data_IF_251738177771
#
_entry.id   IF_251738177771
#
_cell.length_a   1.000
_cell.length_b   1.000
_cell.length_c   1.000
_cell.angle_alpha   90.00
_cell.angle_beta   90.00
_cell.angle_gamma   90.00
#
_symmetry.space_group_name_H-M   'P 1'
#
loop_
_entity.id
_entity.type
_entity.pdbx_description
1 polymer ?
#
# COMPACT_ATOMS: atom_id res chain seq x y z
N UNK A 1 12.90 60.33 -12.39
CA UNK A 1 12.73 59.35 -11.82
C UNK A 1 13.21 59.52 -9.98
N UNK A 2 12.21 59.14 -9.44
CA UNK A 2 12.48 59.65 -7.65
C UNK A 2 13.55 58.79 -6.90
N UNK A 3 14.47 58.84 -6.51
CA UNK A 3 15.99 57.94 -6.08
C UNK A 3 14.90 56.83 -5.32
N UNK A 4 13.94 56.52 -4.51
CA UNK A 4 13.11 55.75 -4.33
C UNK A 4 12.65 54.61 -5.06
N UNK A 5 12.47 54.82 -6.62
CA UNK A 5 11.85 54.09 -7.14
C UNK A 5 13.17 53.17 -7.76
N UNK A 6 13.76 54.03 -8.42
CA UNK A 6 15.68 53.50 -8.30
C UNK A 6 16.30 52.57 -7.44
N UNK A 7 15.84 52.68 -6.56
CA UNK A 7 16.25 51.98 -5.20
C UNK A 7 15.44 50.19 -5.47
N UNK A 8 13.88 50.56 -5.55
CA UNK A 8 12.89 49.13 -5.69
C UNK A 8 13.42 48.94 -6.87
N UNK A 9 13.33 49.04 -7.62
CA UNK A 9 13.60 48.46 -9.27
C UNK A 9 15.18 47.84 -9.41
N UNK A 10 16.34 48.14 -8.38
CA UNK A 10 17.67 47.50 -8.37
C UNK A 10 17.07 46.51 -7.24
N UNK A 11 16.92 46.73 -6.17
CA UNK A 11 16.96 45.33 -5.03
C UNK A 11 15.56 44.47 -5.52
N UNK A 12 14.82 44.62 -6.60
CA UNK A 12 13.93 43.96 -7.39
C UNK A 12 14.66 42.71 -8.51
N UNK A 13 15.43 43.57 -9.09
CA UNK A 13 16.62 43.01 -10.20
C UNK A 13 17.69 41.93 -9.31
N UNK A 14 17.98 42.68 -8.38
CA UNK A 14 19.09 41.76 -7.40
C UNK A 14 18.33 40.37 -6.56
N UNK A 15 17.14 40.57 -6.64
CA UNK A 15 15.78 39.74 -5.98
C UNK A 15 15.83 38.41 -6.94
N UNK A 16 15.58 38.77 -8.74
CA UNK A 16 15.30 38.20 -9.28
C UNK A 16 16.59 37.46 -9.68
N UNK A 17 18.01 37.75 -9.81
CA UNK A 17 19.09 37.12 -10.27
C UNK A 17 19.60 36.47 -9.16
N UNK A 18 19.04 37.04 -7.67
CA UNK A 18 19.47 35.73 -6.12
C UNK A 18 18.45 34.36 -6.82
N UNK A 19 17.20 34.69 -7.04
CA UNK A 19 16.02 33.65 -7.30
C UNK A 19 16.68 32.66 -8.60
N UNK A 20 17.08 33.17 -9.53
CA UNK A 20 17.31 32.42 -10.67
C UNK A 20 19.08 31.52 -10.52
N UNK A 21 19.43 32.27 -9.35
CA UNK A 21 20.92 31.41 -9.14
C UNK A 21 20.77 30.42 -7.65
N UNK A 22 19.26 30.45 -7.16
CA UNK A 22 19.11 29.62 -6.33
C UNK A 22 19.21 30.12 -4.47
N UNK A 23 19.33 31.01 -4.34
CA UNK A 23 19.99 31.92 -3.49
C UNK A 23 19.09 32.12 -2.62
N UNK A 24 17.81 31.45 -2.11
CA UNK A 24 16.80 31.72 -1.91
C UNK A 24 16.54 33.05 0.13
N UNK A 25 17.55 32.83 0.15
CA UNK A 25 18.25 34.00 1.98
C UNK A 25 18.54 35.22 1.06
N UNK A 26 18.70 35.02 -0.09
CA UNK A 26 19.42 36.85 -0.64
C UNK A 26 18.16 36.94 -1.02
N UNK A 27 17.26 36.19 -1.78
CA UNK A 27 15.86 36.58 -2.24
C UNK A 27 15.04 37.16 -1.24
N UNK A 28 15.12 36.40 -0.36
CA UNK A 28 13.98 36.99 0.90
C UNK A 28 14.78 38.88 1.37
N UNK A 29 15.79 38.57 1.84
CA UNK A 29 17.00 39.80 1.74
C UNK A 29 16.45 40.47 1.00
N UNK A 30 16.51 40.78 -0.30
CA UNK A 30 16.25 41.76 -1.40
C UNK A 30 15.08 42.26 -1.42
N UNK A 31 13.77 41.31 -1.42
CA UNK A 31 12.66 41.26 -1.17
C UNK A 31 11.84 42.51 -0.11
N UNK A 32 12.45 42.06 1.14
CA UNK A 32 12.54 42.53 2.45
C UNK A 32 12.79 44.09 2.39
N UNK A 33 13.50 44.26 1.46
CA UNK A 33 14.21 45.72 1.25
C UNK A 33 13.06 46.41 0.46
N UNK A 34 12.65 46.03 -0.30
CA UNK A 34 11.99 46.51 -1.22
C UNK A 34 10.73 47.05 -0.63
N UNK A 35 10.05 45.70 0.19
CA UNK A 35 8.52 46.00 1.27
C UNK A 35 9.02 47.03 2.29
N UNK A 36 10.20 47.14 2.81
CA UNK A 36 10.41 48.16 3.47
C UNK A 36 10.73 49.67 3.06
N UNK A 37 10.93 50.11 1.83
CA UNK A 37 10.79 50.76 0.95
C UNK A 37 9.58 51.46 0.22
N UNK A 38 8.43 50.29 -0.05
CA UNK A 38 7.18 50.29 -0.77
C UNK A 38 6.33 49.34 0.12
N UNK A 39 5.72 49.20 1.05
CA UNK A 39 5.17 48.30 2.13
C UNK A 39 3.63 47.74 1.15
N UNK A 40 3.36 48.00 -0.13
CA UNK A 40 2.38 48.02 -0.93
C UNK A 40 2.09 47.60 -2.14
N UNK A 41 3.90 46.71 -2.18
CA UNK A 41 4.16 46.07 -3.15
C UNK A 41 3.63 44.59 -3.25
N UNK A 42 2.69 44.39 -3.41
CA UNK A 42 2.27 42.82 -3.69
C UNK A 42 3.02 41.81 -4.27
N UNK A 43 4.04 42.11 -5.42
CA UNK A 43 4.46 41.41 -5.91
C UNK A 43 6.34 41.08 -5.33
N UNK A 44 6.11 42.20 -4.65
CA UNK A 44 7.17 41.81 -3.56
C UNK A 44 7.11 40.50 -2.30
N UNK A 45 5.85 40.89 -2.14
CA UNK A 45 5.74 40.09 -0.89
C UNK A 45 5.34 38.14 -1.48
N UNK A 46 4.59 38.33 -2.86
CA UNK A 46 4.78 37.22 -3.32
C UNK A 46 5.97 36.32 -3.88
N UNK A 47 6.65 37.43 -4.48
CA UNK A 47 8.21 37.03 -4.24
C UNK A 47 8.91 36.60 -3.50
N UNK A 48 8.87 36.95 -1.98
CA UNK A 48 9.26 36.21 -0.71
C UNK A 48 8.55 35.36 -0.14
N UNK A 49 7.19 34.61 -0.48
CA UNK A 49 6.80 33.67 0.26
C UNK A 49 7.23 32.64 -1.06
N UNK A 50 7.71 32.89 -2.08
CA UNK A 50 7.87 31.46 -2.75
C UNK A 50 9.36 31.28 -2.91
N UNK A 51 10.21 32.37 -2.10
CA UNK A 51 11.89 31.91 -1.71
C UNK A 51 11.45 31.32 -0.63
N UNK A 52 10.17 31.38 0.86
CA UNK A 52 10.17 30.86 1.68
C UNK A 52 10.22 29.55 1.39
N UNK A 53 8.77 29.09 0.67
CA UNK A 53 8.41 28.20 0.24
C UNK A 53 9.16 26.96 -0.37
N UNK A 54 10.29 27.38 -1.63
CA UNK A 54 11.80 26.50 -1.76
C UNK A 54 12.47 26.63 -0.71
N UNK A 55 12.07 27.48 0.48
CA UNK A 55 12.92 26.86 1.21
C UNK A 55 12.06 26.00 2.74
N UNK A 56 11.24 25.44 1.94
CA UNK A 56 10.01 24.48 3.35
C UNK A 56 9.16 25.38 4.51
N UNK A 57 9.81 27.07 4.28
CA UNK A 57 9.15 27.52 5.27
C UNK A 57 7.68 27.98 4.99
N UNK A 58 6.56 26.98 4.64
CA UNK A 58 5.45 26.79 4.02
C UNK A 58 4.76 27.80 5.03
N UNK A 59 4.66 27.75 6.15
CA UNK A 59 3.92 28.88 7.17
C UNK A 59 3.72 30.38 7.29
N UNK A 60 5.29 30.72 6.86
CA UNK A 60 5.75 32.61 6.72
C UNK A 60 5.65 32.70 5.05
N UNK A 61 5.76 31.95 4.33
CA UNK A 61 5.47 31.99 2.73
C UNK A 61 3.65 32.20 2.61
N UNK A 62 2.60 31.62 3.41
CA UNK A 62 1.62 32.11 3.42
C UNK A 62 1.49 33.16 4.06
N UNK A 63 1.92 33.80 5.12
CA UNK A 63 1.49 34.94 5.47
C UNK A 63 2.27 36.34 4.51
N UNK A 64 3.43 35.70 3.77
CA UNK A 64 3.64 36.81 2.71
C UNK A 64 2.57 36.04 1.43
N UNK A 65 1.99 35.59 1.12
CA UNK A 65 0.69 35.49 0.04
C UNK A 65 -0.13 36.23 0.41
N UNK A 66 -0.45 35.64 1.99
CA UNK A 66 -1.92 36.81 2.62
C UNK A 66 -1.86 37.93 2.27
N UNK A 67 -0.40 38.68 2.86
CA UNK A 67 -0.33 39.91 2.38
C UNK A 67 -0.34 40.46 1.08
N UNK A 68 0.03 39.44 -0.05
CA UNK A 68 0.55 39.66 -1.63
C UNK A 68 -1.48 39.89 -1.70
N UNK A 69 -1.98 38.98 -1.50
CA UNK A 69 -3.75 39.05 -1.60
C UNK A 69 -4.24 40.46 -1.02
N UNK A 70 -4.01 40.37 0.41
CA UNK A 70 -4.75 41.92 0.94
C UNK A 70 -4.03 43.04 0.17
N UNK A 71 -3.14 43.26 -0.81
CA UNK A 71 -2.72 44.41 -1.05
C UNK A 71 -3.47 44.25 -3.03
N UNK A 72 -3.42 43.13 -3.70
CA UNK A 72 -4.30 43.10 -4.41
C UNK A 72 -4.96 41.78 -4.81
N UNK A 73 -6.38 41.63 -4.44
CA UNK A 73 -6.95 40.65 -4.28
C UNK A 73 -7.50 39.81 -6.26
N UNK A 74 -6.98 40.35 -6.89
CA UNK A 74 -6.73 40.20 -8.66
C UNK A 74 -5.58 39.40 -8.69
N UNK A 75 -4.67 39.38 -7.89
CA UNK A 75 -3.46 38.51 -8.03
C UNK A 75 -3.89 36.92 -8.21
N UNK A 76 -3.84 36.22 -9.25
CA UNK A 76 -4.12 34.99 -9.28
C UNK A 76 -2.99 33.98 -9.00
N UNK A 77 -1.38 34.99 -9.46
CA UNK A 77 -0.46 34.11 -9.07
C UNK A 77 -0.07 33.76 -7.63
N UNK A 78 -0.81 35.10 -6.57
CA UNK A 78 -0.59 34.86 -4.81
C UNK A 78 -1.49 33.42 -4.72
N UNK A 79 -3.01 33.41 -5.04
CA UNK A 79 -3.35 32.39 -4.44
C UNK A 79 -2.83 31.34 -5.32
N UNK A 80 -2.62 30.96 -6.51
CA UNK A 80 -1.73 29.51 -6.84
C UNK A 80 -0.42 29.51 -6.03
N UNK A 81 0.17 30.11 -5.39
CA UNK A 81 1.85 30.08 -4.74
C UNK A 81 0.63 29.51 -3.13
N UNK A 82 0.04 30.45 -2.76
CA UNK A 82 -0.53 29.61 -1.45
C UNK A 82 -1.72 29.22 -1.43
N UNK A 83 -2.34 28.08 -2.27
CA UNK A 83 -2.11 26.86 -2.74
C UNK A 83 -1.28 25.66 -2.58
N UNK A 84 -0.30 26.03 -3.35
CA UNK A 84 0.72 25.11 -3.14
C UNK A 84 1.28 24.70 -1.58
N UNK A 85 1.84 26.26 -1.17
CA UNK A 85 2.31 26.43 0.24
C UNK A 85 1.16 25.35 1.00
N UNK A 86 0.07 25.53 0.98
CA UNK A 86 -0.98 24.99 1.35
C UNK A 86 -1.30 23.22 1.41
N UNK A 87 -1.10 22.99 0.13
CA UNK A 87 -0.62 21.86 -0.50
C UNK A 87 0.23 20.97 0.79
N UNK A 88 1.15 21.27 0.27
CA UNK A 88 2.37 21.28 0.93
C UNK A 88 2.47 20.60 2.73
N UNK A 89 1.34 21.48 3.11
CA UNK A 89 1.31 21.51 4.55
C UNK A 89 -0.07 20.28 4.87
N UNK A 90 -0.87 19.56 3.18
CA UNK A 90 -1.44 18.68 3.35
C UNK A 90 -2.83 19.31 3.70
N UNK A 91 -2.55 20.84 3.55
CA UNK A 91 -4.21 21.34 4.30
C UNK A 91 -5.26 21.86 2.58
N UNK A 92 -5.57 20.08 1.90
CA UNK A 92 -6.06 19.94 0.69
C UNK A 92 -6.94 21.12 0.51
N UNK A 93 -8.01 20.86 1.22
CA UNK A 93 -9.25 21.66 1.22
C UNK A 93 -9.03 23.09 1.03
N UNK A 94 -8.30 23.45 1.55
CA UNK A 94 -7.61 25.17 1.47
C UNK A 94 -7.33 25.41 0.43
N UNK A 95 -5.77 24.62 0.20
CA UNK A 95 -5.37 24.55 -0.91
C UNK A 95 -6.53 24.25 -2.17
N UNK A 96 -7.55 23.96 -2.30
CA UNK A 96 -8.77 23.74 -3.13
C UNK A 96 -9.42 25.14 -3.57
N UNK A 97 -9.89 25.63 -2.47
CA UNK A 97 -10.25 26.84 -1.82
C UNK A 97 -9.28 28.03 -2.83
N UNK A 98 -8.43 28.08 -2.53
CA UNK A 98 -7.01 29.10 -3.36
C UNK A 98 -7.20 28.70 -4.48
N UNK A 99 -7.01 27.45 -5.12
CA UNK A 99 -6.73 27.01 -6.96
C UNK A 99 -8.29 27.64 -7.66
N UNK A 100 -9.39 27.51 -6.24
CA UNK A 100 -10.48 28.12 -7.30
C UNK A 100 -10.47 28.87 -7.55
N UNK A 101 -10.02 29.96 -6.62
CA UNK A 101 -9.89 31.37 -6.89
C UNK A 101 -8.77 31.92 -8.14
N UNK A 102 -7.56 31.26 -7.81
CA UNK A 102 -6.77 31.59 -9.09
C UNK A 102 -7.24 31.17 -10.59
N UNK A 103 -8.18 29.92 -10.61
CA UNK A 103 -9.12 29.48 -11.78
C UNK A 103 -9.74 30.70 -11.87
N UNK A 104 -10.77 31.38 -11.26
CA UNK A 104 -11.84 32.24 -11.59
C UNK A 104 -10.90 33.78 -12.24
N UNK A 105 -10.07 34.01 -11.49
CA UNK A 105 -8.47 34.93 -11.72
C UNK A 105 -8.23 34.61 -13.37
N UNK A 106 -7.49 33.66 -13.72
CA UNK A 106 -7.30 32.89 -14.51
C UNK A 106 -7.26 31.66 -14.79
N UNK A 107 -8.44 30.98 -15.88
CA UNK A 107 -8.92 30.30 -16.24
C UNK A 107 -8.11 29.63 -17.25
N UNK A 108 -6.98 29.92 -17.68
CA UNK A 108 -6.16 29.47 -18.72
C UNK A 108 -4.93 28.98 -18.48
N UNK A 109 -4.69 28.20 -17.25
CA UNK A 109 -3.43 27.98 -16.47
C UNK A 109 -3.72 26.56 -16.35
N UNK A 110 -3.26 25.63 -17.23
CA UNK A 110 -3.38 23.98 -17.03
C UNK A 110 -2.64 23.29 -15.68
N UNK A 111 -1.62 24.04 -15.06
CA UNK A 111 -0.56 23.41 -14.03
C UNK A 111 -1.91 24.20 -12.80
N UNK A 112 -2.61 25.09 -12.91
CA UNK A 112 -3.17 25.20 -11.28
C UNK A 112 -4.50 24.06 -11.58
N UNK A 113 -5.09 23.33 -12.70
CA UNK A 113 -6.23 22.67 -12.88
C UNK A 113 -5.12 21.18 -12.18
N UNK A 114 -4.13 20.78 -13.21
CA UNK A 114 -3.19 20.02 -12.64
C UNK A 114 -3.18 19.77 -10.68
N UNK A 115 -2.99 20.98 -10.31
CA UNK A 115 -2.55 20.97 -8.88
C UNK A 115 -3.49 20.89 -8.20
N UNK A 116 -5.18 21.78 -8.42
CA UNK A 116 -6.26 21.33 -7.98
C UNK A 116 -6.79 19.54 -8.07
N UNK A 117 -6.71 19.25 -8.93
CA UNK A 117 -6.80 17.39 -9.27
C UNK A 117 -5.79 17.24 -8.39
N UNK A 118 -4.56 17.30 -8.02
CA UNK A 118 -3.80 16.78 -7.18
C UNK A 118 -4.67 16.65 -5.53
N UNK A 119 -4.54 17.86 -5.27
CA UNK A 119 -5.21 18.09 -3.76
C UNK A 119 -6.79 17.34 -3.85
N UNK A 120 -7.59 17.03 -5.00
CA UNK A 120 -8.66 16.60 -4.68
C UNK A 120 -8.20 14.91 -4.79
N UNK A 121 -7.03 14.31 -5.27
CA UNK A 121 -6.91 13.46 -5.48
C UNK A 121 -6.29 12.70 -4.35
N UNK A 122 -5.89 13.72 -3.73
CA UNK A 122 -5.27 12.95 -2.25
C UNK A 122 -6.53 13.08 -0.86
N UNK A 123 -7.57 13.57 -1.31
CA UNK A 123 -8.86 13.64 -0.59
C UNK A 123 -9.07 12.47 -1.11
N UNK A 124 -9.29 11.91 -1.51
CA UNK A 124 -9.07 10.32 -2.88
C UNK A 124 -10.81 10.75 -3.25
N UNK A 125 -11.15 12.11 -4.13
CA UNK A 125 -11.81 12.28 -4.82
C UNK A 125 -11.62 12.23 -5.92
N UNK A 126 -11.65 11.04 -6.50
CA UNK A 126 -10.72 10.97 -7.72
C UNK A 126 -11.87 11.40 -9.01
N UNK A 127 -12.72 11.20 -9.00
CA UNK A 127 -13.69 11.56 -10.12
C UNK A 127 -13.55 12.94 -10.45
N UNK A 128 -13.47 13.65 -9.26
CA UNK A 128 -13.03 15.29 -9.18
C UNK A 128 -12.01 15.67 -9.89
N UNK A 129 -11.09 14.86 -9.69
CA UNK A 129 -9.54 15.23 -9.95
C UNK A 129 -9.41 14.79 -11.70
N UNK A 130 -10.28 13.74 -12.34
CA UNK A 130 -10.25 13.54 -13.19
C UNK A 130 -10.92 14.66 -14.15
N UNK A 131 -11.92 15.14 -13.57
CA UNK A 131 -12.27 16.15 -14.29
C UNK A 131 -11.21 17.52 -14.65
N UNK A 132 -10.36 17.73 -13.42
CA UNK A 132 -9.55 18.89 -13.53
C UNK A 132 -8.29 18.48 -14.36
N UNK A 133 -7.87 17.34 -14.21
CA UNK A 133 -6.61 16.84 -15.52
C UNK A 133 -7.34 16.79 -16.72
N UNK A 134 -8.24 16.74 -16.83
CA UNK A 134 -9.58 16.82 -18.06
C UNK A 134 -8.79 17.75 -18.74
N UNK A 135 -9.51 19.27 -17.98
CA UNK A 135 -9.03 20.50 -17.85
C UNK A 135 -7.82 20.83 -18.59
N UNK A 136 -6.95 20.27 -17.57
CA UNK A 136 -5.54 20.33 -17.52
C UNK A 136 -5.01 20.27 -19.01
N UNK A 137 -5.48 18.95 -19.21
CA UNK A 137 -5.14 18.53 -20.74
C UNK A 137 -5.84 18.78 -22.14
N UNK A 138 -6.76 19.75 -21.74
CA UNK A 138 -8.05 20.27 -22.85
C UNK A 138 -6.98 22.27 -23.02
N UNK A 139 -6.61 22.68 -22.53
CA UNK A 139 -5.94 23.70 -22.69
C UNK A 139 -4.27 23.28 -22.76
N UNK A 140 -3.77 22.51 -22.25
CA UNK A 140 -2.15 21.93 -22.80
C UNK A 140 -2.11 20.29 -23.33
N UNK A 141 -2.34 19.96 -24.55
CA UNK A 141 -2.18 18.34 -24.87
C UNK A 141 -1.16 17.87 -24.45
N UNK A 142 0.12 18.46 -24.63
CA UNK A 142 1.38 18.26 -24.47
C UNK A 142 1.56 17.94 -22.64
N UNK A 143 0.98 18.06 -21.87
CA UNK A 143 1.58 17.95 -20.62
C UNK A 143 1.49 16.75 -20.16
N UNK A 144 2.31 16.02 -20.44
CA UNK A 144 2.56 14.73 -19.45
C UNK A 144 2.18 14.11 -18.56
N UNK A 145 2.39 15.32 -17.53
CA UNK A 145 1.72 14.88 -16.41
C UNK A 145 0.49 14.80 -15.60
N UNK A 146 -0.12 16.15 -16.76
CA UNK A 146 -1.54 15.40 -16.23
C UNK A 146 -2.33 14.21 -16.58
N UNK A 147 -1.42 13.58 -18.05
CA UNK A 147 -2.18 12.32 -18.82
C UNK A 147 -1.52 10.84 -17.21
N UNK A 148 -0.20 11.41 -16.82
CA UNK A 148 -0.16 10.48 -15.98
C UNK A 148 -0.69 10.36 -14.19
N UNK A 149 -1.38 11.69 -14.49
CA UNK A 149 -2.15 11.84 -12.93
C UNK A 149 -3.16 11.34 -13.02
N UNK A 150 -4.04 11.84 -14.29
CA UNK A 150 -5.55 11.38 -14.79
C UNK A 150 -5.79 9.81 -14.77
N UNK A 151 -4.24 8.83 -15.30
CA UNK A 151 -3.85 7.50 -15.39
C UNK A 151 -4.49 6.96 -13.90
N UNK A 152 -3.86 8.11 -13.09
CA UNK A 152 -3.64 7.62 -11.74
C UNK A 152 -4.47 7.19 -10.96
N UNK A 153 -5.51 8.33 -10.97
CA UNK A 153 -6.36 8.76 -10.70
C UNK A 153 -7.65 7.16 -11.45
N UNK A 154 -7.60 6.76 -12.34
CA UNK A 154 -8.35 6.13 -13.23
C UNK A 154 -7.71 4.41 -12.71
N UNK A 155 -6.87 4.37 -12.29
CA UNK A 155 -6.37 3.39 -11.62
C UNK A 155 -7.36 3.25 -9.90
N UNK A 156 -6.84 3.82 -9.13
CA UNK A 156 -7.65 4.06 -8.26
C UNK A 156 -9.09 3.23 -7.96
N UNK A 157 -9.80 4.12 -9.77
CA UNK A 157 -11.45 3.50 -9.78
C UNK A 157 -11.46 2.31 -10.32
N UNK A 158 -10.34 1.43 -10.22
CA UNK A 158 -9.98 0.17 -11.02
C UNK A 158 -10.22 0.16 -13.01
N UNK A 159 -10.17 1.33 -13.24
CA UNK A 159 -10.27 1.53 -14.59
C UNK A 159 -8.93 1.34 -15.19
N UNK A 160 -8.91 0.40 -15.32
CA UNK A 160 -7.10 -0.29 -15.41
C UNK A 160 -6.89 -0.24 -17.18
N UNK A 161 -7.76 -0.21 -17.86
CA UNK A 161 -7.86 0.17 -19.54
C UNK A 161 -7.62 1.28 -20.23
N UNK A 162 -8.36 2.74 -19.16
CA UNK A 162 -8.39 3.76 -19.40
C UNK A 162 -6.97 4.38 -19.03
N UNK A 163 -7.05 3.91 -17.62
CA UNK A 163 -5.32 4.17 -17.16
C UNK A 163 -4.40 3.77 -18.21
N UNK A 164 -4.06 2.94 -18.55
CA UNK A 164 -3.26 2.21 -20.02
C UNK A 164 -3.09 3.46 -20.74
N UNK A 165 -4.38 3.50 -21.31
CA UNK A 165 -4.31 4.62 -22.36
C UNK A 165 -3.96 6.20 -22.15
N UNK A 166 -3.56 6.80 -20.97
CA UNK A 166 -3.16 7.97 -20.37
C UNK A 166 -2.00 7.97 -20.01
N UNK A 167 -1.34 6.46 -19.84
CA UNK A 167 0.06 6.37 -19.61
C UNK A 167 1.11 6.06 -21.09
N UNK A 168 0.27 5.22 -22.00
CA UNK A 168 0.32 5.75 -23.17
C UNK A 168 0.37 6.76 -23.79
N UNK A 169 -0.13 7.33 -23.46
CA UNK A 169 -0.05 9.35 -24.56
C UNK A 169 1.05 9.70 -23.30
N UNK A 170 1.17 9.90 -21.82
CA UNK A 170 2.19 10.55 -21.19
C UNK A 170 3.39 9.72 -21.42
N UNK A 171 3.85 8.72 -21.79
CA UNK A 171 5.14 8.09 -22.54
C UNK A 171 5.45 8.84 -23.87
N UNK A 172 4.41 8.55 -24.87
CA UNK A 172 4.17 9.16 -26.07
C UNK A 172 5.05 10.80 -26.05
N UNK A 173 4.18 11.37 -25.07
CA UNK A 173 4.48 12.91 -25.05
C UNK A 173 5.73 13.10 -23.98
N UNK A 174 6.58 12.15 -23.43
CA UNK A 174 8.06 11.88 -22.88
C UNK A 174 8.02 10.29 -22.49
N UNK A 175 9.10 10.03 -23.79
CA UNK A 175 9.66 8.83 -23.60
C UNK A 175 10.65 8.43 -22.64
N UNK A 176 10.63 9.36 -21.41
CA UNK A 176 12.12 9.47 -20.19
C UNK A 176 10.92 9.56 -18.93
N UNK A 177 9.77 9.18 -18.81
CA UNK A 177 8.91 10.02 -17.86
C UNK A 177 8.82 7.89 -16.92
N UNK A 178 9.85 8.06 -15.96
CA UNK A 178 9.82 6.43 -15.47
C UNK A 178 8.69 6.29 -14.49
N UNK A 179 8.02 7.32 -14.23
CA UNK A 179 6.76 6.88 -13.34
C UNK A 179 5.63 6.31 -14.61
N UNK A 180 5.48 6.93 -15.74
CA UNK A 180 4.41 6.52 -16.30
C UNK A 180 4.55 4.90 -16.94
N UNK A 181 5.90 4.33 -16.76
CA UNK A 181 6.06 3.42 -16.99
C UNK A 181 5.93 2.01 -15.84
N UNK A 182 6.74 2.83 -14.73
CA UNK A 182 5.54 2.16 -13.53
C UNK A 182 4.50 1.37 -13.17
N UNK A 183 3.75 3.06 -13.75
CA UNK A 183 1.93 3.01 -13.26
C UNK A 183 1.21 2.39 -14.56
N UNK A 184 1.76 2.32 -15.42
CA UNK A 184 1.35 1.72 -16.36
C UNK A 184 1.59 0.15 -16.50
N UNK A 185 2.86 -0.44 -15.71
CA UNK A 185 3.18 -1.80 -15.21
C UNK A 185 2.32 -2.51 -14.21
N UNK A 186 2.52 -1.58 -13.42
CA UNK A 186 1.03 -1.81 -11.84
C UNK A 186 -0.35 -2.05 -13.00
N UNK A 187 -0.68 -1.05 -13.93
CA UNK A 187 -1.85 -1.25 -14.49
C UNK A 187 -2.42 -2.41 -15.05
N UNK A 188 -1.10 -2.80 -15.87
CA UNK A 188 -1.22 -4.30 -16.91
C UNK A 188 -0.79 -5.58 -15.74
N UNK A 189 -0.13 -5.07 -14.53
CA UNK A 189 -0.04 -6.26 -13.35
C UNK A 189 -1.42 -6.52 -13.08
N UNK A 190 -1.99 -5.59 -12.76
CA UNK A 190 -3.70 -5.68 -12.20
C UNK A 190 -4.80 -6.28 -13.27
N UNK A 191 -4.22 -6.49 -14.16
CA UNK A 191 -4.87 -7.07 -15.39
C UNK A 191 -4.09 -8.59 -15.50
N UNK A 192 -3.86 -9.06 -14.97
CA UNK A 192 -2.98 -10.26 -14.86
C UNK A 192 -2.16 -10.32 -16.52
N UNK A 193 -1.45 -8.73 -17.32
CA UNK A 193 -0.87 -9.15 -18.02
C UNK A 193 0.76 -9.26 -17.59
N UNK A 194 1.03 -10.23 -17.13
CA UNK A 194 2.69 -9.82 -15.99
C UNK A 194 4.13 -9.87 -17.03
N UNK A 195 3.62 -10.72 -18.18
CA UNK A 195 4.74 -10.24 -19.34
C UNK A 195 4.87 -8.92 -19.60
N UNK A 196 3.87 -8.41 -20.02
CA UNK A 196 4.06 -6.70 -20.41
C UNK A 196 4.17 -5.73 -19.61
N UNK A 197 3.68 -6.53 -18.15
CA UNK A 197 3.57 -5.59 -16.72
C UNK A 197 5.92 -5.75 -16.51
N UNK A 198 6.13 -6.80 -16.95
CA UNK A 198 7.82 -7.01 -16.68
C UNK A 198 8.10 -5.74 -17.64
N UNK A 199 8.14 -5.86 -18.88
CA UNK A 199 8.47 -4.77 -19.70
C UNK A 199 8.59 -3.67 -19.50
N UNK A 200 7.23 -3.00 -18.88
CA UNK A 200 7.19 -1.52 -18.32
C UNK A 200 8.03 -1.19 -17.25
N UNK A 201 8.38 -2.41 -16.13
CA UNK A 201 9.19 -2.15 -14.85
C UNK A 201 10.73 -2.49 -15.60
N UNK A 202 10.91 -3.04 -16.45
CA UNK A 202 11.90 -2.75 -17.23
C UNK A 202 12.60 -1.54 -17.68
N UNK A 203 11.50 -0.65 -18.09
CA UNK A 203 11.96 0.74 -18.81
C UNK A 203 12.13 1.66 -17.62
N UNK A 204 11.05 1.22 -16.27
CA UNK A 204 11.10 2.10 -15.20
C UNK A 204 12.37 1.84 -14.62
N UNK A 205 12.88 0.59 -14.54
CA UNK A 205 14.26 0.41 -14.09
C UNK A 205 15.24 0.61 -14.56
N UNK A 206 15.47 1.03 -15.70
CA UNK A 206 16.50 1.88 -16.66
C UNK A 206 16.24 3.14 -16.60
N UNK A 207 15.49 3.73 -16.02
CA UNK A 207 15.00 5.42 -15.93
C UNK A 207 15.42 6.19 -14.93
N UNK A 208 15.25 5.00 -14.07
CA UNK A 208 15.19 5.21 -12.46
C UNK A 208 15.22 3.81 -11.67
N UNK A 209 16.30 3.59 -11.32
CA UNK A 209 16.88 2.50 -10.13
C UNK A 209 16.07 2.52 -8.66
N UNK A 210 14.51 2.46 -9.15
CA UNK A 210 13.76 2.22 -7.76
C UNK A 210 13.57 0.91 -7.42
N UNK A 211 13.56 0.68 -5.88
CA UNK A 211 13.43 -0.46 -5.05
C UNK A 211 11.87 -0.56 -5.32
N UNK A 212 10.87 -0.29 -5.66
CA UNK A 212 9.83 -0.45 -5.51
C UNK A 212 9.31 -0.87 -6.99
N UNK A 213 10.42 -0.54 -8.31
CA UNK A 213 10.25 -0.96 -9.61
C UNK A 213 10.63 -2.62 -9.30
N UNK A 214 11.62 -2.79 -8.32
CA UNK A 214 12.39 -4.48 -8.94
C UNK A 214 11.53 -4.98 -7.72
N UNK A 215 10.86 -4.75 -6.72
CA UNK A 215 9.76 -5.36 -5.82
C UNK A 215 8.69 -5.77 -6.61
N UNK A 216 7.74 -5.11 -7.85
CA UNK A 216 7.13 -4.85 -7.98
C UNK A 216 7.38 -6.05 -9.96
N UNK A 217 8.28 -5.57 -10.42
CA UNK A 217 8.80 -7.06 -11.06
C UNK A 217 9.33 -8.46 -10.85
N UNK A 218 9.57 -8.34 -9.20
CA UNK A 218 9.47 -9.27 -8.86
C UNK A 218 8.16 -10.33 -8.42
N UNK A 219 7.53 -9.49 -8.37
CA UNK A 219 5.79 -9.73 -7.98
C UNK A 219 5.31 -10.55 -9.45
N UNK A 220 5.42 -9.80 -10.31
CA UNK A 220 4.91 -10.24 -11.58
C UNK A 220 5.63 -11.73 -12.26
N UNK A 221 7.28 -11.77 -11.60
CA UNK A 221 7.54 -12.61 -12.13
C UNK A 221 7.20 -14.39 -11.25
N UNK A 222 7.31 -13.47 -9.79
CA UNK A 222 6.68 -14.50 -9.16
C UNK A 222 4.82 -15.53 -9.55
N UNK A 223 4.41 -14.49 -10.08
CA UNK A 223 2.72 -15.00 -10.21
C UNK A 223 3.56 -15.66 -11.55
N UNK A 224 4.32 -15.32 -12.32
CA UNK A 224 4.45 -16.66 -13.57
C UNK A 224 5.51 -17.77 -12.80
N UNK A 225 5.63 -18.31 -11.74
CA UNK A 225 6.50 -19.01 -10.92
C UNK A 225 7.48 -19.13 -11.22
N UNK A 226 8.01 -17.66 -11.59
CA UNK A 226 9.70 -17.70 -11.96
C UNK A 226 10.31 -17.29 -10.53
N UNK A 227 10.45 -18.09 -9.64
CA UNK A 227 10.77 -17.91 -8.14
C UNK A 227 12.03 -17.53 -8.40
N UNK A 228 12.85 -17.65 -8.83
CA UNK A 228 14.27 -17.95 -8.44
C UNK A 228 14.96 -16.38 -9.23
N UNK A 229 13.70 -16.12 -9.97
CA UNK A 229 14.04 -14.13 -10.70
C UNK A 229 13.63 -13.63 -10.35
N UNK A 230 12.42 -14.15 -9.19
CA UNK A 230 11.74 -13.06 -8.49
C UNK A 230 12.70 -12.68 -7.41
N UNK A 231 13.66 -14.08 -6.78
CA UNK A 231 14.41 -13.80 -5.59
C UNK A 231 15.10 -12.84 -6.02
N UNK A 232 15.75 -12.79 -7.46
CA UNK A 232 16.81 -11.97 -7.50
C UNK A 232 16.81 -10.31 -7.85
N UNK A 233 15.06 -10.16 -8.47
CA UNK A 233 14.51 -8.72 -8.05
C UNK A 233 14.55 -8.06 -6.85
N UNK A 234 14.13 -8.99 -5.82
CA UNK A 234 13.69 -8.81 -3.96
C UNK A 234 14.78 -8.79 -3.49
N UNK A 235 15.92 -9.50 -3.49
CA UNK A 235 17.33 -8.88 -3.73
C UNK A 235 17.89 -7.52 -4.19
N UNK A 236 17.57 -7.10 -5.45
CA UNK A 236 18.09 -5.93 -5.37
C UNK A 236 17.42 -4.73 -5.08
N UNK A 237 15.86 -5.09 -5.01
CA UNK A 237 14.62 -4.15 -4.12
C UNK A 237 15.25 -3.60 -2.69
N UNK A 238 16.25 -5.23 -1.60
CA UNK A 238 16.30 -4.79 -0.50
C UNK A 238 18.05 -4.07 -0.69
N UNK A 239 18.61 -4.55 -1.48
CA UNK A 239 19.93 -4.03 -1.84
C UNK A 239 19.79 -2.24 -1.77
N UNK A 240 18.30 -1.54 -2.57
CA UNK A 240 18.29 -0.23 -2.57
C UNK A 240 17.67 0.13 -1.45
N UNK A 241 16.99 -0.47 -0.80
CA UNK A 241 16.21 -0.16 0.32
C UNK A 241 16.19 -1.28 1.67
N UNK A 242 17.34 -1.43 2.74
CA UNK A 242 17.06 -2.11 3.47
C UNK A 242 16.41 -2.47 4.98
N UNK A 243 15.09 -1.20 4.44
CA UNK A 243 14.06 -1.57 5.48
C UNK A 243 12.99 -1.90 4.56
N UNK A 244 13.02 -2.32 3.17
CA UNK A 244 11.92 -2.55 2.57
C UNK A 244 10.93 -3.81 3.05
N UNK A 245 10.11 -3.45 4.22
CA UNK A 245 9.81 -5.36 4.66
C UNK A 245 8.82 -5.67 3.73
N UNK A 246 8.22 -5.16 3.00
CA UNK A 246 7.44 -6.41 1.55
C UNK A 246 8.19 -6.97 1.02
N UNK A 247 9.53 -6.62 0.46
CA UNK A 247 10.68 -7.11 -0.45
C UNK A 247 11.20 -8.37 0.15
N UNK A 248 11.50 -8.09 1.56
CA UNK A 248 11.51 -9.23 2.45
C UNK A 248 10.54 -10.37 2.62
N UNK A 249 9.52 -9.93 2.94
CA UNK A 249 8.16 -10.93 3.10
C UNK A 249 7.74 -11.74 1.41
N UNK A 250 8.04 -10.33 0.26
CA UNK A 250 7.83 -11.54 -0.57
C UNK A 250 9.16 -12.21 -1.63
N UNK A 251 10.39 -12.22 -0.92
CA UNK A 251 11.26 -12.78 -0.81
C UNK A 251 11.22 -13.97 -0.38
N UNK A 252 10.68 -14.42 0.68
CA UNK A 252 10.15 -14.96 1.91
C UNK A 252 9.32 -15.98 1.18
N UNK A 253 8.12 -15.76 0.22
CA UNK A 253 7.32 -16.26 -0.22
C UNK A 253 7.87 -17.15 -1.17
N UNK A 254 8.81 -16.26 -2.39
CA UNK A 254 9.50 -17.11 -3.03
C UNK A 254 10.05 -18.28 -2.93
N UNK A 255 10.60 -17.97 -1.55
CA UNK A 255 11.49 -19.25 -0.86
C UNK A 255 10.91 -20.16 -0.64
N UNK A 256 9.58 -20.10 -0.20
CA UNK A 256 8.68 -21.36 0.74
C UNK A 256 8.51 -21.99 -0.37
N UNK A 257 7.98 -21.21 -1.63
CA UNK A 257 7.41 -22.27 -2.93
C UNK A 257 8.81 -22.97 -3.27
N UNK A 258 9.60 -22.80 -3.52
CA UNK A 258 11.14 -23.29 -3.31
C UNK A 258 11.23 -24.30 -2.43
N UNK A 259 10.38 -24.29 -1.20
CA UNK A 259 10.61 -25.15 -0.41
C UNK A 259 12.44 -25.09 0.45
N UNK A 260 12.97 -23.68 0.16
CA UNK A 260 13.54 -23.32 0.91
C UNK A 260 13.21 -22.12 2.14
N UNK A 261 12.95 -23.46 3.23
CA UNK A 261 11.96 -23.33 4.48
C UNK A 261 12.75 -22.37 5.20
N UNK A 262 14.20 -22.77 5.52
CA UNK A 262 15.50 -21.91 6.32
C UNK A 262 15.36 -20.55 6.11
N UNK A 263 15.74 -20.02 4.58
CA UNK A 263 15.94 -19.35 4.32
C UNK A 263 14.73 -18.21 4.18
N UNK A 264 13.23 -19.00 3.74
CA UNK A 264 12.16 -17.93 4.22
C UNK A 264 11.51 -17.20 5.34
N UNK A 265 11.87 -18.40 6.43
CA UNK A 265 11.51 -18.20 7.89
C UNK A 265 12.40 -17.00 8.04
N UNK A 266 13.51 -17.18 7.56
CA UNK A 266 14.72 -15.40 7.96
C UNK A 266 14.31 -14.41 7.40
N UNK A 267 13.79 -14.35 6.40
CA UNK A 267 13.24 -13.53 5.49
C UNK A 267 11.95 -12.88 6.19
N UNK A 268 10.82 -14.01 6.58
CA UNK A 268 9.59 -13.54 7.25
C UNK A 268 10.21 -13.08 8.81
N UNK A 269 11.23 -13.71 9.30
CA UNK A 269 11.62 -12.73 10.82
C UNK A 269 12.10 -11.29 10.65
N UNK A 270 12.81 -11.05 9.30
CA UNK A 270 13.27 -9.82 8.61
C UNK A 270 11.87 -8.59 8.64
N UNK A 271 10.93 -9.12 8.35
CA UNK A 271 9.98 -8.22 7.66
C UNK A 271 9.35 -8.10 8.80
N UNK A 272 8.76 -9.26 9.89
CA UNK A 272 8.65 -8.88 11.41
C UNK A 272 9.27 -7.96 12.27
N UNK A 273 10.53 -8.01 12.06
CA UNK A 273 11.23 -7.23 12.59
C UNK A 273 11.37 -5.41 12.12
N UNK A 274 11.18 -5.49 10.94
CA UNK A 274 10.59 -3.78 10.52
C UNK A 274 9.24 -3.79 10.24
N UNK A 275 8.42 -4.65 10.60
CA UNK A 275 7.07 -4.50 10.96
C UNK A 275 6.56 -5.11 11.83
N UNK A 276 6.70 -5.14 12.88
CA UNK A 276 6.08 -5.87 14.21
C UNK A 276 4.78 -5.79 14.07
N UNK A 277 3.80 -5.04 13.83
CA UNK A 277 2.18 -5.36 13.59
C UNK A 277 1.53 -5.83 12.14
N UNK A 278 2.45 -6.12 11.26
CA UNK A 278 2.03 -6.94 10.05
C UNK A 278 1.82 -8.67 10.32
N UNK A 279 0.94 -9.19 10.40
CA UNK A 279 0.59 -10.54 10.89
C UNK A 279 1.01 -11.21 9.80
N UNK A 280 1.45 -11.00 8.11
CA UNK A 280 1.12 -11.93 7.37
C UNK A 280 2.56 -12.94 7.48
N UNK A 281 3.90 -12.20 8.20
CA UNK A 281 4.83 -12.83 8.25
C UNK A 281 4.85 -14.21 9.29
N UNK A 282 4.27 -13.64 10.66
CA UNK A 282 3.94 -14.76 11.09
C UNK A 282 3.22 -16.01 11.15
N UNK A 283 1.95 -15.91 10.28
CA UNK A 283 0.97 -16.97 9.90
C UNK A 283 1.65 -17.50 8.61
N UNK A 284 2.66 -16.72 7.76
CA UNK A 284 3.40 -17.96 7.19
C UNK A 284 4.71 -18.83 7.83
N UNK A 285 5.62 -18.42 8.95
CA UNK A 285 6.27 -18.84 9.92
C UNK A 285 5.63 -20.14 10.37
N UNK A 286 4.27 -20.16 10.90
CA UNK A 286 3.85 -20.77 11.57
C UNK A 286 3.35 -22.18 10.43
N UNK A 287 2.87 -21.52 9.24
CA UNK A 287 2.62 -22.46 7.66
C UNK A 287 3.78 -23.50 7.15
N UNK A 288 4.30 -23.13 7.50
CA UNK A 288 6.01 -23.84 7.37
C UNK A 288 6.49 -24.38 8.68
N UNK A 289 6.45 -24.29 9.45
CA UNK A 289 6.52 -25.06 10.62
C UNK A 289 5.71 -26.11 10.75
N UNK A 290 4.02 -26.24 10.61
CA UNK A 290 3.41 -26.69 10.03
C UNK A 290 3.23 -28.16 9.45
N UNK A 291 3.61 -27.60 7.94
CA UNK A 291 4.69 -28.08 6.71
C UNK A 291 5.67 -28.82 7.20
N UNK A 292 6.85 -28.68 7.79
CA UNK A 292 8.09 -29.03 8.33
C UNK A 292 7.47 -30.14 9.27
N UNK A 293 6.48 -30.24 10.17
CA UNK A 293 6.01 -31.32 11.10
C UNK A 293 5.18 -32.23 10.48
N UNK A 294 4.24 -32.01 9.18
CA UNK A 294 3.78 -33.09 8.14
C UNK A 294 5.32 -33.70 8.24
N UNK A 295 6.10 -33.42 7.32
CA UNK A 295 7.30 -33.89 7.05
C UNK A 295 8.10 -34.95 7.60
N UNK A 296 8.30 -34.50 9.40
CA UNK A 296 8.74 -35.19 10.31
C UNK A 296 8.01 -36.48 10.68
N UNK A 297 6.50 -36.30 10.85
CA UNK A 297 5.48 -36.87 10.77
C UNK A 297 5.41 -38.49 9.74
N UNK A 298 5.77 -38.13 8.47
CA UNK A 298 5.95 -38.80 7.50
C UNK A 298 7.35 -40.07 8.15
N UNK A 299 8.17 -39.59 8.91
CA UNK A 299 9.42 -40.49 8.87
C UNK A 299 9.09 -40.66 9.97
N UNK A 300 7.94 -40.56 10.78
CA UNK A 300 7.86 -41.29 12.16
C UNK A 300 8.61 -40.91 13.39
N UNK A 301 9.04 -39.00 12.98
CA UNK A 301 9.89 -38.18 14.13
C UNK A 301 8.84 -37.70 14.71
N UNK A 302 8.07 -38.43 15.84
CA UNK A 302 6.93 -37.80 16.33
C UNK A 302 7.11 -36.43 17.59
N UNK A 303 8.35 -36.62 17.94
CA UNK A 303 8.78 -35.77 19.22
C UNK A 303 9.01 -34.03 18.88
N UNK A 304 9.66 -34.47 17.63
CA UNK A 304 10.52 -33.71 16.25
C UNK A 304 9.55 -32.85 15.70
N UNK A 305 8.28 -33.34 15.65
CA UNK A 305 6.91 -33.63 15.16
C UNK A 305 5.98 -32.49 15.46
N UNK A 306 5.62 -32.80 17.01
CA UNK A 306 5.14 -32.18 17.90
C UNK A 306 5.95 -30.66 18.30
N UNK A 307 7.11 -30.60 18.37
CA UNK A 307 7.98 -29.31 18.91
C UNK A 307 7.68 -28.63 17.90
N UNK A 308 7.46 -28.83 16.26
CA UNK A 308 7.37 -27.92 15.41
C UNK A 308 6.16 -27.32 14.92
N UNK A 309 4.99 -28.21 15.67
CA UNK A 309 3.32 -27.81 15.85
C UNK A 309 3.30 -26.95 16.91
N UNK A 310 3.88 -27.33 17.92
CA UNK A 310 4.15 -25.80 19.26
C UNK A 310 4.48 -24.65 18.67
N UNK A 311 5.17 -24.48 17.97
CA UNK A 311 6.32 -23.72 17.56
C UNK A 311 5.13 -22.88 16.55
N UNK A 312 4.83 -23.37 15.97
CA UNK A 312 3.51 -22.90 14.95
C UNK A 312 2.55 -22.22 15.28
N UNK A 313 1.52 -22.99 16.51
CA UNK A 313 1.06 -22.72 17.58
C UNK A 313 1.42 -21.29 17.78
N UNK A 314 2.85 -21.13 18.58
CA UNK A 314 2.66 -19.94 19.13
C UNK A 314 3.15 -18.87 18.20
N UNK A 315 3.63 -19.03 16.72
CA UNK A 315 3.99 -18.09 15.73
C UNK A 315 1.99 -17.70 15.23
N UNK A 316 1.30 -18.43 15.66
CA UNK A 316 -0.20 -18.34 14.68
C UNK A 316 -0.63 -17.20 16.18
N UNK A 317 -0.75 -17.44 17.66
CA UNK A 317 -1.04 -16.44 19.29
C UNK A 317 -0.32 -15.43 19.02
N UNK A 318 1.11 -15.38 18.74
CA UNK A 318 1.43 -13.91 18.74
C UNK A 318 0.60 -13.17 17.39
N UNK A 319 0.26 -13.70 16.26
CA UNK A 319 -0.52 -12.58 15.04
C UNK A 319 -1.77 -12.53 15.45
N UNK A 320 -2.39 -13.25 16.53
CA UNK A 320 -3.47 -12.95 16.28
C UNK A 320 -3.48 -12.25 17.91
N UNK A 321 -3.14 -12.29 18.66
CA UNK A 321 -2.73 -11.02 19.97
C UNK A 321 -2.41 -9.37 18.81
N UNK A 322 -2.03 -9.21 17.82
CA UNK A 322 -1.70 -8.42 16.94
C UNK A 322 -3.14 -7.87 16.48
N UNK A 323 -3.46 -8.93 15.42
CA UNK A 323 -4.22 -8.57 14.87
C UNK A 323 -5.35 -9.56 14.71
N UNK A 324 -6.86 -9.34 16.05
CA UNK A 324 -7.51 -10.60 15.72
C UNK A 324 -8.67 -10.53 15.09
N UNK A 325 -8.86 -10.69 14.32
CA UNK A 325 -9.63 -10.17 12.74
C UNK A 325 -9.21 -10.47 11.53
N UNK A 326 -8.42 -11.38 11.31
CA UNK A 326 -8.28 -12.48 10.44
C UNK A 326 -8.17 -13.66 10.39
N UNK A 327 -9.47 -14.18 9.75
CA UNK A 327 -9.97 -15.79 9.20
C UNK A 327 -8.89 -16.59 9.03
N UNK A 328 -8.16 -16.48 8.41
CA UNK A 328 -7.29 -17.56 7.84
C UNK A 328 -6.06 -17.64 8.91
N UNK A 329 -5.84 -17.12 9.44
CA UNK A 329 -4.95 -17.27 11.26
C UNK A 329 -5.86 -18.20 12.08
N UNK A 330 -7.10 -17.94 11.93
CA UNK A 330 -7.24 -18.80 13.11
C UNK A 330 -7.94 -20.43 12.28
N UNK A 331 -8.47 -20.64 11.15
CA UNK A 331 -7.91 -21.76 10.72
C UNK A 331 -6.93 -22.57 10.73
N UNK A 332 -5.96 -21.67 10.54
CA UNK A 332 -4.27 -22.22 9.94
C UNK A 332 -3.85 -22.81 11.61
N UNK A 333 -4.37 -22.00 12.90
CA UNK A 333 -4.48 -22.71 14.26
C UNK A 333 -5.05 -23.87 14.50
N UNK A 334 -6.17 -23.83 14.06
CA UNK A 334 -7.33 -24.61 14.29
C UNK A 334 -6.97 -26.00 13.63
N UNK A 335 -6.90 -26.10 12.23
CA UNK A 335 -5.83 -26.79 11.49
C UNK A 335 -4.38 -27.34 12.19
N UNK A 336 -3.85 -26.53 12.74
CA UNK A 336 -2.17 -27.24 13.46
C UNK A 336 -2.53 -27.96 14.79
N UNK A 337 -3.67 -27.70 15.59
CA UNK A 337 -4.43 -28.20 16.51
C UNK A 337 -4.77 -29.32 16.48
N UNK A 338 -5.61 -29.36 15.62
CA UNK A 338 -6.24 -30.75 15.19
C UNK A 338 -5.12 -32.22 14.77
N UNK A 339 -3.50 -31.83 14.60
CA UNK A 339 -2.49 -32.36 14.17
C UNK A 339 -2.65 -33.03 15.63
N UNK A 340 -2.08 -32.26 16.72
CA UNK A 340 -1.79 -32.45 18.26
C UNK A 340 -3.01 -33.23 18.23
N UNK A 341 -3.80 -32.96 18.09
CA UNK A 341 -5.23 -33.79 19.09
C UNK A 341 -5.42 -34.96 18.28
N UNK A 342 -5.06 -35.26 16.78
CA UNK A 342 -5.28 -36.43 16.48
C UNK A 342 -3.76 -37.43 17.19
N UNK A 343 -2.38 -36.86 17.24
CA UNK A 343 -1.71 -37.61 18.00
C UNK A 343 -1.52 -37.92 19.29
N UNK A 344 -2.47 -37.29 20.24
CA UNK A 344 -2.96 -37.66 21.38
C UNK A 344 -3.84 -38.81 21.24
N UNK A 345 -5.19 -38.03 20.53
CA UNK A 345 -5.88 -39.49 20.49
C UNK A 345 -5.28 -40.99 20.10
N UNK A 346 -4.11 -40.61 19.11
CA UNK A 346 -3.51 -42.17 18.53
C UNK A 346 -2.42 -42.69 19.30
N UNK A 347 -2.70 -41.73 20.44
CA UNK A 347 -1.43 -42.45 21.95
C UNK A 347 -2.30 -42.56 23.19
N UNK A 348 -3.62 -42.77 22.51
CA UNK A 348 -4.78 -43.56 23.83
C UNK A 348 -4.96 -42.45 24.92
N UNK A 349 -4.20 -40.89 24.48
CA UNK A 349 -4.83 -40.14 25.45
C UNK A 349 -6.12 -38.83 25.77
N UNK A 350 -7.52 -39.98 25.30
CA UNK A 350 -8.75 -39.60 24.83
C UNK A 350 -9.02 -38.11 25.23
N UNK A 351 -8.95 -38.14 26.60
CA UNK A 351 -9.40 -36.79 27.39
C UNK A 351 -8.75 -35.74 27.05
N UNK A 352 -7.20 -35.62 26.22
CA UNK A 352 -6.27 -34.39 26.26
C UNK A 352 -6.90 -34.08 24.61
N UNK A 353 -7.35 -35.48 23.64
CA UNK A 353 -7.36 -34.93 22.32
C UNK A 353 -8.94 -34.03 22.85
N UNK A 354 -9.88 -34.51 23.30
CA UNK A 354 -11.08 -33.87 23.50
C UNK A 354 -11.17 -32.84 23.47
N UNK A 355 -10.35 -32.60 24.82
CA UNK A 355 -9.77 -30.62 24.91
C UNK A 355 -9.47 -30.23 23.86
N UNK A 356 -8.56 -30.79 23.29
CA UNK A 356 -8.33 -30.64 21.69
C UNK A 356 -8.55 -29.71 20.41
N UNK A 357 -9.78 -30.80 20.28
CA UNK A 357 -10.93 -31.13 19.72
C UNK A 357 -11.57 -29.65 19.76
N UNK A 358 -12.08 -29.55 21.43
CA UNK A 358 -12.72 -28.29 21.27
C UNK A 358 -12.01 -27.09 21.05
N UNK A 359 -10.76 -27.14 21.24
CA UNK A 359 -10.08 -25.62 21.12
C UNK A 359 -10.27 -25.80 19.82
N UNK A 360 -10.06 -26.41 18.51
CA UNK A 360 -10.13 -26.54 17.62
C UNK A 360 -11.66 -25.92 17.01
N UNK A 361 -12.39 -26.54 17.49
CA UNK A 361 -14.04 -26.16 17.36
C UNK A 361 -14.24 -24.74 17.02
N UNK A 362 -13.60 -24.17 18.44
CA UNK A 362 -13.30 -22.33 18.94
C UNK A 362 -12.59 -21.60 18.02
N UNK A 363 -11.15 -22.37 17.16
CA UNK A 363 -10.61 -21.04 16.05
C UNK A 363 -11.44 -21.10 15.10
N UNK A 364 -11.82 -22.57 14.17
CA UNK A 364 -12.52 -23.04 13.29
C UNK A 364 -14.07 -21.91 13.11
N UNK A 365 -14.93 -22.37 14.36
CA UNK A 365 -16.07 -20.77 14.54
C UNK A 365 -15.63 -19.40 14.61
N UNK A 366 -14.44 -19.09 15.02
CA UNK A 366 -14.09 -17.53 15.14
C UNK A 366 -13.60 -17.62 13.47
N UNK A 367 -12.99 -18.38 12.63
CA UNK A 367 -12.35 -18.12 11.18
C UNK A 367 -13.83 -18.06 10.63
N UNK A 368 -15.03 -19.21 10.70
CA UNK A 368 -16.45 -18.51 9.84
C UNK A 368 -17.11 -17.70 10.44
N UNK A 369 -17.02 -16.78 11.99
CA UNK A 369 -17.45 -15.19 12.04
C UNK A 369 -16.94 -15.05 11.24
N UNK A 370 -15.60 -14.40 10.95
CA UNK A 370 -14.87 -13.55 10.51
C UNK A 370 -14.77 -13.64 9.25
N UNK A 371 -14.91 -14.78 8.12
CA UNK A 371 -15.24 -15.16 6.96
C UNK A 371 -16.19 -16.20 6.73
N UNK A 372 -17.37 -16.17 6.72
CA UNK A 372 -18.77 -16.78 6.45
C UNK A 372 -18.41 -17.57 5.46
N UNK A 373 -17.98 -17.14 4.08
CA UNK A 373 -17.41 -17.98 3.11
C UNK A 373 -16.33 -18.45 2.84
N UNK A 374 -15.69 -18.66 4.27
CA UNK A 374 -14.59 -20.02 4.33
C UNK A 374 -14.81 -21.34 4.17
N UNK A 375 -14.60 -22.00 2.86
CA UNK A 375 -15.34 -23.21 2.65
C UNK A 375 -14.63 -24.42 3.76
N UNK A 376 -13.03 -24.08 3.73
CA UNK A 376 -12.20 -24.78 4.61
C UNK A 376 -12.46 -25.01 6.01
N UNK A 377 -12.75 -23.59 6.21
CA UNK A 377 -13.30 -23.87 8.09
C UNK A 377 -14.43 -24.50 8.42
N UNK A 378 -15.02 -24.42 7.17
CA UNK A 378 -16.52 -25.15 7.84
C UNK A 378 -16.09 -26.96 7.41
N UNK A 379 -15.50 -27.20 6.57
CA UNK A 379 -14.81 -28.65 5.96
C UNK A 379 -14.64 -29.00 7.46
N UNK A 380 -13.07 -28.67 7.80
CA UNK A 380 -12.64 -28.50 9.57
C UNK A 380 -13.56 -28.58 10.29
N UNK A 381 -14.14 -28.36 10.92
CA UNK A 381 -15.44 -28.01 11.45
C UNK A 381 -16.39 -29.45 11.45
N UNK A 382 -16.63 -29.40 10.23
CA UNK A 382 -17.48 -30.87 10.16
C UNK A 382 -16.68 -32.03 10.64
N UNK A 383 -15.75 -32.21 9.96
CA UNK A 383 -14.71 -33.08 10.35
C UNK A 383 -14.36 -33.51 11.45
N UNK A 384 -14.30 -32.20 12.54
CA UNK A 384 -13.31 -32.43 13.98
C UNK A 384 -15.23 -33.10 14.62
N UNK A 385 -16.00 -32.09 14.63
CA UNK A 385 -17.31 -32.70 15.10
C UNK A 385 -17.87 -34.04 14.76
N UNK A 386 -17.81 -34.15 13.63
CA UNK A 386 -17.61 -35.96 13.41
C UNK A 386 -16.87 -36.77 14.22
N UNK A 387 -15.69 -36.25 14.32
CA UNK A 387 -14.81 -37.02 15.09
C UNK A 387 -15.08 -37.14 16.65
N UNK A 388 -15.55 -35.93 17.42
CA UNK A 388 -15.57 -35.95 18.60
C UNK A 388 -17.07 -36.93 18.60
N UNK A 389 -18.27 -37.07 18.19
CA UNK A 389 -19.33 -37.81 18.19
C UNK A 389 -18.38 -38.99 18.28
N UNK A 390 -17.63 -39.71 17.22
CA UNK A 390 -17.31 -40.87 17.20
C UNK A 390 -16.48 -41.29 18.65
N UNK A 391 -15.53 -40.24 18.99
CA UNK A 391 -14.93 -40.88 20.42
C UNK A 391 -15.92 -40.62 21.50
N UNK A 392 -16.55 -39.81 21.63
CA UNK A 392 -17.92 -39.89 22.49
C UNK A 392 -18.90 -40.45 22.51
N UNK A 393 -18.89 -41.54 21.70
CA UNK A 393 -20.25 -42.43 21.58
C UNK A 393 -20.64 -42.74 22.35
N UNK A 394 -20.00 -43.48 23.43
CA UNK A 394 -20.43 -44.62 24.56
C UNK A 394 -20.34 -43.66 25.98
N UNK A 395 -20.43 -42.20 26.13
CA UNK A 395 -19.77 -41.37 27.05
C UNK A 395 -20.88 -40.21 26.81
N UNK A 396 -21.72 -40.11 25.67
CA UNK A 396 -22.86 -39.04 25.62
C UNK A 396 -24.49 -39.65 25.42
N UNK A 397 -25.32 -38.73 25.89
CA UNK A 397 -26.67 -39.53 25.14
C UNK A 397 -26.38 -39.34 23.70
N UNK A 398 -27.69 -40.16 23.01
CA UNK A 398 -28.01 -40.52 21.90
C UNK A 398 -28.26 -39.42 21.27
N UNK A 399 -28.95 -38.47 21.49
CA UNK A 399 -29.67 -37.36 21.31
C UNK A 399 -28.12 -36.28 20.89
N UNK A 400 -27.55 -36.14 22.06
CA UNK A 400 -25.92 -35.57 21.94
C UNK A 400 -25.13 -36.05 20.63
N UNK A 401 -25.06 -37.64 20.62
CA UNK A 401 -24.70 -38.41 19.50
C UNK A 401 -25.18 -37.50 18.07
N UNK A 402 -26.55 -37.84 17.91
CA UNK A 402 -27.28 -37.41 16.77
C UNK A 402 -26.95 -36.13 16.68
N UNK A 403 -27.41 -34.85 17.51
CA UNK A 403 -27.22 -33.74 17.56
C UNK A 403 -25.54 -33.60 16.49
N UNK A 404 -24.37 -33.51 17.19
CA UNK A 404 -23.30 -33.73 16.65
C UNK A 404 -22.67 -34.31 15.39
N UNK A 405 -23.90 -35.22 14.83
CA UNK A 405 -23.53 -36.14 13.58
C UNK A 405 -24.07 -34.88 12.49
N UNK A 406 -24.91 -34.57 13.18
CA UNK A 406 -25.90 -33.54 12.25
C UNK A 406 -25.26 -32.45 11.89
N UNK A 407 -24.69 -31.65 13.07
CA UNK A 407 -23.99 -30.59 12.72
C UNK A 407 -22.64 -30.48 11.84
N UNK A 408 -22.29 -31.84 11.96
CA UNK A 408 -21.04 -32.33 11.09
C UNK A 408 -21.16 -32.05 9.82
N UNK A 409 -22.47 -32.70 9.64
CA UNK A 409 -23.25 -32.95 7.91
C UNK A 409 -23.39 -31.24 7.81
N UNK A 410 -24.18 -30.47 8.55
CA UNK A 410 -24.57 -29.13 7.89
C UNK A 410 -23.02 -28.67 7.62
N UNK A 411 -22.14 -28.75 8.34
CA UNK A 411 -21.13 -27.83 7.97
C UNK A 411 -20.10 -28.80 6.24
N UNK A 412 -20.35 -29.83 6.39
CA UNK A 412 -19.63 -30.22 5.24
C UNK A 412 -20.82 -29.73 4.12
N UNK A 413 -21.82 -29.81 3.67
CA UNK A 413 -22.79 -29.07 2.86
C UNK A 413 -22.68 -27.68 2.66
N UNK A 414 -22.81 -27.10 4.09
CA UNK A 414 -22.12 -25.58 3.72
C UNK A 414 -20.49 -25.86 3.05
N UNK A 415 -19.96 -26.40 3.05
CA UNK A 415 -18.29 -26.73 2.44
C UNK A 415 -18.55 -26.58 0.86
N UNK A 416 -19.69 -27.98 0.92
CA UNK A 416 -19.32 -28.09 -0.40
C UNK A 416 -20.64 -26.86 -1.26
N UNK A 417 -21.33 -26.23 -0.75
CA UNK A 417 -22.04 -25.15 -1.60
C UNK A 417 -21.29 -23.89 -2.13
N UNK A 418 -20.29 -23.93 -0.78
CA UNK A 418 -19.21 -22.30 -1.07
C UNK A 418 -18.30 -23.07 -2.20
N UNK A 419 -17.60 -24.08 -2.51
CA UNK A 419 -16.79 -24.57 -3.26
C UNK A 419 -17.26 -24.77 -4.36
N UNK A 420 -18.77 -24.73 -4.68
CA UNK A 420 -19.53 -25.02 -5.76
C UNK A 420 -20.26 -24.00 -6.88
N UNK A 421 -19.88 -22.38 -5.89
CA UNK A 421 -20.05 -20.82 -6.37
C UNK A 421 -18.69 -20.55 -7.16
N UNK A 422 -17.35 -21.25 -6.48
CA UNK A 422 -15.96 -20.59 -7.65
C UNK A 422 -15.98 -21.55 -8.88
#
# INVERSE_FOLDING_TARGET
>A
MNDKNIKIDREFDLGYQAYQNKKYKEVIKHFSKVIKLDNNNSAAYNNRGLAKENLQQYEEAIEDYDKAIELDNDYSNAYYNRGNAKYNLQRYEEAIKDYDKAIELDNNNSIVYNNRGNAKYDLERYEEAIEDYDKAIELDSNYSVAYNNRGLAKWNLQQYKEAIKDYDKAIELDNNYSDAYYNRGNSKYDLERYEEAIEDFNKAIELDNSSDAYNNRGLAKYDLQRYEEAIEDYNKAIELDNNYSMAYYNRGLAKKNLQRYKEAIKDFNKSIELEPNDILGYNQIGFIKTKQANIELKKLNYDKALGLLNEAIEYYDKGIKIKSDNSEIYDSRGYTRTKIANFERDKNNIDNAIKLYKECIEDFNKAIELNNEHALAYNSLGYIKNILANIQKDKISEEDYNQLKKEALDNFNKAYELLMKI
#
